data_IF_285493153552
#
_entry.id   IF_285493153552
#
_cell.length_a   1.000
_cell.length_b   1.000
_cell.length_c   1.000
_cell.angle_alpha   90.00
_cell.angle_beta   90.00
_cell.angle_gamma   90.00
#
_symmetry.space_group_name_H-M   'P 1'
#
loop_
_entity.id
_entity.type
_entity.pdbx_description
1 polymer ?
#
# COMPACT_ATOMS: atom_id res chain seq x y z
N UNK A 1 -6.30 -11.82 -15.85
CA UNK A 1 -6.35 -12.35 -15.09
C UNK A 1 -5.05 -13.69 -14.49
N UNK A 2 -4.55 -14.03 -15.35
CA UNK A 2 -3.10 -14.44 -15.89
C UNK A 2 -2.24 -13.94 -15.56
N UNK A 3 -2.07 -12.36 -15.01
CA UNK A 3 -0.83 -12.07 -14.79
C UNK A 3 -1.23 -12.10 -12.71
N UNK A 4 -2.31 -12.40 -12.12
CA UNK A 4 -2.93 -12.60 -11.12
C UNK A 4 -2.21 -14.08 -10.03
N UNK A 5 -2.39 -14.92 -11.24
CA UNK A 5 -2.03 -16.43 -11.34
C UNK A 5 -0.54 -16.59 -11.55
N UNK A 6 -0.33 -15.93 -12.10
CA UNK A 6 1.49 -15.56 -12.26
C UNK A 6 1.98 -15.33 -11.44
N UNK A 7 1.91 -13.90 -10.59
CA UNK A 7 2.39 -13.57 -9.27
C UNK A 7 1.99 -14.39 -8.15
N UNK A 8 1.48 -15.61 -8.45
CA UNK A 8 1.12 -16.85 -7.16
C UNK A 8 -0.23 -16.84 -6.43
N UNK A 9 -0.75 -15.66 -6.83
CA UNK A 9 -2.43 -15.80 -6.03
C UNK A 9 -3.01 -16.84 -6.62
N UNK A 10 -3.60 -17.30 -5.49
CA UNK A 10 -4.63 -18.69 -5.79
C UNK A 10 -5.49 -18.49 -6.39
N UNK A 11 -6.47 -19.18 -7.26
CA UNK A 11 -7.80 -19.53 -7.62
C UNK A 11 -9.07 -18.45 -6.63
N UNK A 12 -9.02 -19.07 -5.66
CA UNK A 12 -10.18 -18.76 -5.02
C UNK A 12 -9.84 -17.13 -4.23
N UNK A 13 -8.76 -16.73 -3.93
CA UNK A 13 -8.23 -15.81 -3.87
C UNK A 13 -8.96 -14.61 -4.50
N UNK A 14 -8.58 -14.55 -6.10
CA UNK A 14 -8.63 -14.05 -7.02
C UNK A 14 -10.19 -14.08 -6.92
N UNK A 15 -11.04 -14.60 -7.05
CA UNK A 15 -12.57 -15.07 -7.15
C UNK A 15 -12.95 -13.96 -5.82
N UNK A 16 -12.31 -13.66 -4.55
CA UNK A 16 -12.72 -13.07 -3.43
C UNK A 16 -12.19 -11.38 -3.81
N UNK A 17 -11.22 -11.14 -4.54
CA UNK A 17 -10.51 -10.18 -5.54
C UNK A 17 -11.52 -9.51 -6.13
N UNK A 18 -12.03 -10.16 -7.07
CA UNK A 18 -13.16 -9.50 -8.15
C UNK A 18 -14.78 -9.45 -7.64
N UNK A 19 -14.70 -10.48 -6.25
CA UNK A 19 -16.19 -9.28 -5.59
C UNK A 19 -15.93 -8.20 -5.12
N UNK A 20 -14.55 -8.09 -4.54
CA UNK A 20 -14.13 -6.85 -3.81
C UNK A 20 -14.49 -5.62 -4.68
N UNK A 21 -13.42 -6.05 -5.60
CA UNK A 21 -13.03 -4.95 -6.97
C UNK A 21 -12.90 -5.46 -8.63
N UNK A 22 -14.26 -5.22 -8.91
CA UNK A 22 -15.06 -6.13 -9.98
C UNK A 22 -14.27 -5.51 -11.21
N UNK A 23 -13.70 -4.48 -11.44
CA UNK A 23 -12.73 -3.96 -11.99
C UNK A 23 -11.25 -4.56 -12.54
N UNK A 24 -11.21 -5.27 -11.73
CA UNK A 24 -9.98 -5.91 -11.94
C UNK A 24 -10.43 -6.67 -13.15
N UNK A 25 -11.13 -7.20 -13.30
CA UNK A 25 -11.54 -7.98 -14.70
C UNK A 25 -11.09 -7.60 -15.85
N UNK A 26 -11.37 -6.40 -16.01
CA UNK A 26 -11.04 -5.61 -16.78
C UNK A 26 -9.49 -4.62 -16.91
N UNK A 27 -8.71 -5.28 -16.30
CA UNK A 27 -7.34 -4.55 -15.96
C UNK A 27 -6.64 -5.18 -17.15
N UNK A 28 -5.65 -4.52 -17.87
CA UNK A 28 -4.85 -4.96 -18.97
C UNK A 28 -3.53 -5.22 -18.15
N UNK A 29 -3.10 -6.79 -18.46
CA UNK A 29 -2.07 -7.07 -17.84
C UNK A 29 -0.44 -6.13 -17.66
N UNK A 30 -0.31 -5.26 -18.23
CA UNK A 30 -0.05 -4.15 -18.01
C UNK A 30 0.36 -3.20 -16.87
N UNK A 31 -0.90 -3.23 -16.54
CA UNK A 31 -1.49 -2.10 -15.28
C UNK A 31 -1.19 -3.18 -14.25
N UNK A 32 -1.54 -4.19 -14.29
CA UNK A 32 -1.34 -5.37 -13.29
C UNK A 32 0.59 -5.55 -12.95
N UNK A 33 1.55 -5.56 -14.16
CA UNK A 33 2.56 -5.34 -13.98
C UNK A 33 3.58 -4.60 -13.21
N UNK A 34 2.73 -3.40 -13.68
CA UNK A 34 2.91 -1.67 -13.16
C UNK A 34 2.92 -2.13 -11.79
N UNK A 35 1.89 -2.34 -11.32
CA UNK A 35 1.53 -2.62 -9.45
C UNK A 35 2.27 -2.97 -9.11
N UNK A 36 2.75 -4.19 -9.41
CA UNK A 36 3.62 -5.40 -9.12
C UNK A 36 4.90 -4.42 -8.96
N UNK A 37 5.65 -3.97 -9.89
CA UNK A 37 7.01 -3.47 -9.97
C UNK A 37 7.24 -2.52 -9.07
N UNK A 38 6.07 -1.63 -8.79
CA UNK A 38 6.13 -0.55 -8.12
C UNK A 38 6.29 -1.30 -6.36
N UNK A 39 6.14 -2.24 -5.78
CA UNK A 39 6.12 -3.11 -4.66
C UNK A 39 7.69 -3.19 -4.41
N UNK A 40 8.07 -4.16 -5.82
CA UNK A 40 9.60 -4.88 -5.96
C UNK A 40 10.81 -3.79 -6.01
N UNK A 41 10.24 -2.51 -6.55
CA UNK A 41 11.16 -1.27 -6.10
C UNK A 41 11.27 -0.80 -4.31
N UNK A 42 10.52 -1.28 -3.75
CA UNK A 42 10.20 -1.06 -2.53
C UNK A 42 10.67 -2.37 -1.97
N UNK A 43 11.37 -3.00 -2.53
CA UNK A 43 11.93 -3.92 -1.41
C UNK A 43 11.37 -5.40 -1.08
N UNK A 44 9.72 -5.58 -1.73
CA UNK A 44 9.25 -6.38 -1.44
C UNK A 44 9.38 -7.66 -1.96
N UNK A 45 9.32 -8.54 -1.65
CA UNK A 45 9.11 -10.03 -1.58
C UNK A 45 7.99 -10.56 -2.79
N UNK A 46 8.69 -11.87 -3.04
CA UNK A 46 7.42 -12.67 -3.62
C UNK A 46 6.18 -12.65 -2.36
N UNK A 47 5.94 -12.84 -1.81
CA UNK A 47 5.65 -13.29 -0.63
C UNK A 47 4.76 -12.27 0.30
N UNK A 48 5.62 -10.70 -0.11
CA UNK A 48 4.94 -9.94 0.82
C UNK A 48 3.82 -9.31 -0.55
N UNK A 49 4.12 -9.28 -1.93
CA UNK A 49 3.22 -9.06 -2.86
C UNK A 49 2.27 -9.63 -2.91
N UNK A 50 2.53 -11.12 -3.18
CA UNK A 50 1.02 -11.74 -2.83
C UNK A 50 -0.01 -11.37 -1.38
N UNK A 51 0.39 -11.09 -0.29
CA UNK A 51 0.14 -10.97 0.68
C UNK A 51 -1.01 -9.13 0.91
N UNK A 52 0.15 -8.02 -0.52
CA UNK A 52 -0.71 -6.89 -0.29
C UNK A 52 -1.80 -6.88 -1.29
N UNK A 53 -1.23 -7.57 -2.20
CA UNK A 53 -2.14 -7.25 -3.52
C UNK A 53 -4.06 -8.35 -3.11
N UNK A 54 -3.00 -9.30 -2.69
CA UNK A 54 -4.27 -10.47 -2.02
C UNK A 54 -5.15 -9.75 -0.72
N UNK A 55 -4.66 -9.08 0.20
CA UNK A 55 -5.22 -8.60 0.75
C UNK A 55 -6.16 -7.07 0.92
N UNK A 56 -5.53 -6.35 -0.27
CA UNK A 56 -5.94 -4.96 -0.31
C UNK A 56 -5.70 -4.83 -2.06
N UNK A 57 -6.89 -5.58 -2.50
CA UNK A 57 -7.17 -5.39 -4.67
C UNK A 57 -7.20 -4.12 -4.97
N UNK A 58 -8.22 -3.24 -3.73
CA UNK A 58 -8.03 -1.86 -4.18
C UNK A 58 -6.79 -0.98 -5.05
N UNK A 59 -5.95 -1.48 -4.22
CA UNK A 59 -4.07 -1.15 -4.68
C UNK A 59 -3.96 -1.19 -6.05
N UNK A 60 -4.74 -2.40 -6.82
CA UNK A 60 -4.19 -2.52 -8.61
C UNK A 60 -4.85 -1.52 -9.20
N UNK A 61 -6.64 -1.00 -8.27
CA UNK A 61 -7.11 0.31 -9.52
C UNK A 61 -6.83 1.55 -8.98
N UNK A 62 -5.99 1.80 -8.56
CA UNK A 62 -5.22 2.98 -8.04
C UNK A 62 -4.16 3.77 -8.84
N UNK A 63 -4.20 4.87 -9.34
CA UNK A 63 -3.41 5.63 -10.37
C UNK A 63 -1.65 5.02 -10.03
N UNK A 64 -1.09 5.51 -10.70
CA UNK A 64 0.31 5.06 -10.40
C UNK A 64 0.74 6.04 -9.54
N UNK A 65 0.29 7.45 -10.13
CA UNK A 65 0.86 8.91 -9.84
C UNK A 65 0.61 8.89 -8.16
N UNK A 66 -0.85 8.74 -8.22
CA UNK A 66 -1.43 8.52 -6.43
C UNK A 66 -0.25 7.61 -5.59
N UNK A 67 -0.21 6.53 -5.84
CA UNK A 67 0.80 5.75 -5.64
C UNK A 67 2.11 6.04 -5.54
N UNK A 68 2.77 6.58 -6.02
CA UNK A 68 3.84 6.72 -6.02
C UNK A 68 4.05 8.69 -5.69
N UNK A 69 3.39 9.32 -5.61
CA UNK A 69 3.48 10.16 -4.29
C UNK A 69 3.29 10.05 -3.13
N UNK A 70 2.44 8.72 -2.91
CA UNK A 70 2.46 8.48 -1.04
C UNK A 70 3.77 7.89 -0.97
N UNK A 71 4.14 6.68 -1.71
CA UNK A 71 5.44 6.16 -1.38
C UNK A 71 6.50 7.35 -1.60
N UNK A 72 6.37 8.25 -2.01
CA UNK A 72 7.83 9.48 -2.18
C UNK A 72 7.14 10.47 -0.71
N UNK A 73 6.31 10.50 -0.44
CA UNK A 73 5.93 11.43 0.85
C UNK A 73 6.50 10.33 1.90
N UNK A 74 6.32 8.96 2.57
CA UNK A 74 6.30 8.40 3.63
C UNK A 74 8.23 7.92 3.48
N UNK A 75 8.95 8.05 2.54
CA UNK A 75 10.11 8.08 2.67
C UNK A 75 10.92 9.36 3.16
N UNK A 76 9.82 10.64 2.77
CA UNK A 76 10.55 11.93 3.45
C UNK A 76 10.71 11.92 4.80
N UNK A 77 9.19 11.52 4.99
CA UNK A 77 9.35 11.13 6.42
C UNK A 77 9.93 10.33 7.33
N UNK A 78 10.67 9.73 6.38
CA UNK A 78 11.88 9.38 7.06
C UNK A 78 11.34 7.36 7.41
N UNK A 79 10.29 6.88 6.08
CA UNK A 79 9.81 5.38 7.03
C UNK A 79 11.02 5.11 5.97
N UNK A 80 12.09 4.08 6.09
CA UNK A 80 13.14 3.35 5.72
C UNK A 80 12.72 2.05 5.16
N UNK A 81 11.48 1.15 5.50
CA UNK A 81 11.30 -0.08 5.38
C UNK A 81 10.08 -0.32 5.30
N UNK A 82 9.42 0.42 3.81
CA UNK A 82 8.20 0.07 3.58
C UNK A 82 7.70 -1.40 3.16
N UNK A 83 8.38 -2.16 2.61
CA UNK A 83 8.13 -3.20 2.26
C UNK A 83 7.41 -3.82 3.86
N UNK A 84 8.15 -4.02 4.79
CA UNK A 84 7.75 -4.30 5.98
C UNK A 84 6.29 -3.56 6.55
N UNK A 85 6.60 -2.57 6.51
CA UNK A 85 5.28 -1.78 6.99
C UNK A 85 4.05 -1.70 5.69
N UNK A 86 4.01 -1.96 4.45
CA UNK A 86 2.84 -2.15 3.82
C UNK A 86 2.25 -3.69 3.87
N UNK A 87 3.55 -4.80 4.26
CA UNK A 87 3.18 -6.24 4.03
C UNK A 87 2.00 -6.53 5.96
N UNK A 88 2.41 -5.40 6.72
CA UNK A 88 1.81 -5.27 8.01
C UNK A 88 0.66 -4.47 7.98
N UNK A 89 0.33 -3.47 7.02
CA UNK A 89 -0.94 -3.51 6.73
C UNK A 89 -1.30 -2.28 5.50
N UNK A 90 -1.61 -3.73 4.55
CA UNK A 90 -1.43 -3.62 2.94
C UNK A 90 -2.01 -1.70 2.74
N UNK A 91 -3.20 -2.00 3.65
CA UNK A 91 -4.43 -0.47 3.21
C UNK A 91 -4.01 0.57 3.18
N UNK A 92 -2.55 0.71 3.91
CA UNK A 92 -1.79 2.43 3.61
C UNK A 92 -1.75 2.74 2.13
N UNK A 93 -1.98 1.58 1.40
CA UNK A 93 -1.63 1.77 0.39
C UNK A 93 -2.75 2.90 -0.74
N UNK A 94 -3.81 2.43 -0.21
CA UNK A 94 -5.44 2.86 -0.13
C UNK A 94 -5.00 4.78 0.26
N UNK A 95 -4.49 5.05 0.87
CA UNK A 95 -3.98 6.93 1.64
C UNK A 95 -3.41 7.78 0.60
N UNK A 96 -4.21 9.02 0.80
CA UNK A 96 -3.70 10.36 -0.45
C UNK A 96 -2.79 10.40 0.41
N UNK A 97 -1.72 11.16 -0.06
CA UNK A 97 -0.54 12.43 0.88
C UNK A 97 -1.22 13.33 1.80
N UNK A 98 -2.60 13.72 1.21
CA UNK A 98 -3.17 14.88 1.82
C UNK A 98 -3.67 14.40 3.31
N UNK A 99 -4.05 12.95 3.26
CA UNK A 99 -4.81 12.40 4.67
C UNK A 99 -3.46 12.26 5.51
N UNK A 100 -2.56 11.75 5.37
CA UNK A 100 -1.35 11.63 5.90
C UNK A 100 -0.71 13.02 6.13
N UNK A 101 -0.58 13.69 5.74
CA UNK A 101 0.17 15.01 6.38
C UNK A 101 -1.14 15.87 7.40
N UNK A 102 -2.53 15.92 7.39
CA UNK A 102 -3.67 16.14 7.80
C UNK A 102 -3.21 15.31 9.45
N UNK A 103 -3.23 14.25 9.02
CA UNK A 103 -2.72 13.54 10.24
C UNK A 103 -1.47 14.12 11.32
N UNK A 104 -0.53 14.01 10.47
CA UNK A 104 1.09 14.13 11.35
C UNK A 104 0.78 15.66 11.76
N UNK A 105 0.38 16.66 10.97
CA UNK A 105 -0.29 18.27 11.27
C UNK A 105 -0.64 18.30 12.44
N UNK A 106 -1.44 16.99 12.27
CA UNK A 106 -2.45 17.48 13.70
C UNK A 106 -2.42 17.13 15.05
N UNK A 107 -1.19 16.06 14.65
CA UNK A 107 -0.06 15.38 16.01
C UNK A 107 0.68 16.49 15.96
N UNK A 108 1.48 16.99 15.40
CA UNK A 108 2.19 18.03 15.52
C UNK A 108 1.85 19.29 16.32
N UNK A 109 0.67 19.64 16.09
CA UNK A 109 0.01 20.64 16.54
C UNK A 109 -0.32 20.76 18.23
N UNK A 110 -0.49 19.30 18.49
CA UNK A 110 -0.76 19.18 19.84
C UNK A 110 0.60 18.53 20.89
N UNK A 111 1.61 19.44 20.11
CA UNK A 111 3.21 18.97 20.63
C UNK A 111 3.97 17.79 20.67
N UNK A 112 3.39 17.04 19.78
CA UNK A 112 4.38 15.86 19.65
C UNK A 112 5.59 16.21 18.70
N UNK A 113 6.56 15.32 18.74
CA UNK A 113 7.93 15.68 18.19
C UNK A 113 7.22 14.86 16.56
N UNK A 114 7.79 15.01 15.55
CA UNK A 114 7.82 14.54 14.28
C UNK A 114 8.54 12.59 14.06
N UNK A 115 9.57 13.01 15.02
CA UNK A 115 10.48 11.34 14.97
C UNK A 115 9.45 10.34 15.70
N UNK A 116 8.78 11.31 16.90
CA UNK A 116 7.57 10.23 17.45
C UNK A 116 6.72 9.46 17.05
N UNK A 117 6.00 10.66 15.98
CA UNK A 117 4.90 10.57 15.34
C UNK A 117 5.43 9.32 14.27
N UNK A 118 6.56 9.50 13.73
CA UNK A 118 7.14 8.39 12.84
C UNK A 118 7.20 7.24 13.50
N UNK A 119 7.79 6.82 14.51
CA UNK A 119 8.29 5.87 15.61
C UNK A 119 7.03 4.99 16.18
N UNK A 120 5.91 5.69 16.06
CA UNK A 120 4.86 5.04 16.40
C UNK A 120 4.19 4.48 15.86
N UNK A 121 3.77 5.41 14.37
CA UNK A 121 3.43 4.59 13.00
C UNK A 121 4.07 3.68 12.49
N UNK A 122 5.25 3.33 12.69
CA UNK A 122 6.52 2.33 12.00
C UNK A 122 6.29 0.92 13.33
N UNK A 123 5.86 1.38 14.37
CA UNK A 123 5.98 0.29 14.67
C UNK A 123 4.35 -0.25 15.25
N UNK A 124 3.47 0.40 15.15
CA UNK A 124 1.79 -0.18 14.97
C UNK A 124 1.41 0.45 13.87
N UNK A 125 1.80 0.22 12.87
CA UNK A 125 1.08 0.45 11.24
C UNK A 125 -0.32 0.43 11.89
N UNK A 126 -1.01 -0.55 12.38
CA UNK A 126 -2.74 -0.54 12.32
C UNK A 126 -3.24 0.66 12.36
N UNK A 127 -2.12 1.95 12.93
CA UNK A 127 -2.96 3.30 13.71
C UNK A 127 -2.87 4.09 12.39
N UNK A 128 -2.26 3.60 10.93
CA UNK A 128 -2.66 4.07 9.64
C UNK A 128 -4.32 4.13 9.05
N UNK A 129 -4.68 3.23 9.64
CA UNK A 129 -6.29 3.00 9.99
C UNK A 129 -7.11 3.76 9.96
N UNK A 130 -6.63 4.87 11.20
CA UNK A 130 -7.48 5.85 12.06
C UNK A 130 -7.55 7.56 11.11
N UNK A 131 -6.54 7.34 9.85
CA UNK A 131 -6.32 8.32 9.27
C UNK A 131 -7.39 8.66 8.39
#
# INVERSE_FOLDING_TARGET
MEELYRIGISENTIKNMLELVPTISEMSEKKIKEKELILKKNNCDENQIINIISSNPMYLDKTNDIVLRLISKLKSYGFSMLNILFDSNPYILNLEVFEIENYINNRLDSGEELEDIIDDLDSNPILFNEI
#
